data_IF_215863722749
#
_entry.id   IF_215863722749
#
_cell.length_a   1.000
_cell.length_b   1.000
_cell.length_c   1.000
_cell.angle_alpha   90.00
_cell.angle_beta   90.00
_cell.angle_gamma   90.00
#
_symmetry.space_group_name_H-M   'P 1'
#
loop_
_entity.id
_entity.type
_entity.pdbx_description
1 polymer ?
#
# COMPACT_ATOMS: atom_id res chain seq x y z
N UNK A 1 -24.57 -28.41 2.89
CA UNK A 1 -23.49 -27.53 3.05
C UNK A 1 -21.76 -27.55 2.11
N UNK A 2 -22.06 -28.74 1.46
CA UNK A 2 -21.45 -29.29 1.00
C UNK A 2 -22.01 -27.92 -0.97
N UNK A 3 -22.54 -28.00 -1.02
CA UNK A 3 -23.30 -27.51 -2.34
C UNK A 3 -23.13 -26.58 -2.27
N UNK A 4 -23.17 -25.47 -1.21
CA UNK A 4 -22.97 -24.06 -0.85
C UNK A 4 -21.34 -23.85 -1.31
N UNK A 5 -20.69 -24.37 -0.42
CA UNK A 5 -19.26 -24.50 -1.14
C UNK A 5 -18.65 -24.47 -3.08
N UNK A 6 -19.37 -25.25 -2.87
CA UNK A 6 -19.27 -25.56 -4.66
C UNK A 6 -20.17 -24.12 -5.56
N UNK A 7 -21.09 -23.83 -4.96
CA UNK A 7 -21.42 -22.42 -5.46
C UNK A 7 -20.52 -21.32 -5.46
N UNK A 8 -19.83 -21.16 -4.69
CA UNK A 8 -19.07 -20.00 -4.21
C UNK A 8 -17.67 -19.89 -4.67
N UNK A 9 -17.07 -21.53 -5.02
CA UNK A 9 -15.72 -21.58 -5.68
C UNK A 9 -15.99 -22.17 -6.90
N UNK A 10 -16.53 -21.92 -7.78
CA UNK A 10 -16.74 -22.71 -9.12
C UNK A 10 -17.01 -21.08 -9.85
N UNK A 11 -16.00 -21.17 -10.97
CA UNK A 11 -16.10 -20.49 -11.66
C UNK A 11 -17.32 -19.46 -12.58
N UNK A 12 -18.44 -20.51 -12.64
CA UNK A 12 -19.45 -19.79 -12.95
C UNK A 12 -20.44 -19.38 -12.15
N UNK A 13 -20.26 -19.70 -10.85
CA UNK A 13 -21.14 -18.41 -9.50
C UNK A 13 -20.35 -17.32 -9.06
N UNK A 14 -19.03 -16.81 -9.38
CA UNK A 14 -18.26 -16.06 -9.03
C UNK A 14 -18.68 -14.66 -10.10
N UNK A 15 -19.46 -14.65 -11.02
CA UNK A 15 -19.29 -13.94 -12.12
C UNK A 15 -20.93 -13.93 -12.73
N UNK A 16 -21.38 -12.74 -12.21
CA UNK A 16 -23.17 -12.80 -13.08
C UNK A 16 -22.74 -12.89 -14.78
N UNK A 17 -23.68 -14.21 -15.11
CA UNK A 17 -24.28 -14.41 -16.96
C UNK A 17 -23.72 -13.24 -17.49
N UNK A 18 -24.06 -12.25 -17.20
CA UNK A 18 -24.26 -11.03 -17.74
C UNK A 18 -23.02 -9.96 -18.06
N UNK A 19 -21.89 -10.31 -17.09
CA UNK A 19 -20.98 -9.37 -17.62
C UNK A 19 -19.64 -10.48 -18.05
N UNK A 20 -19.55 -12.13 -18.65
CA UNK A 20 -19.02 -12.64 -18.95
C UNK A 20 -18.41 -12.26 -20.74
N UNK A 21 -17.22 -11.85 -20.75
CA UNK A 21 -17.02 -11.53 -21.70
C UNK A 21 -16.09 -11.82 -22.83
N UNK A 22 -15.71 -13.49 -22.59
CA UNK A 22 -15.76 -14.69 -23.26
C UNK A 22 -15.70 -15.80 -22.75
N UNK A 23 -14.96 -16.85 -23.03
CA UNK A 23 -14.97 -18.27 -22.94
C UNK A 23 -14.01 -17.75 -21.02
N UNK A 24 -14.69 -18.35 -20.06
CA UNK A 24 -14.44 -18.60 -18.49
C UNK A 24 -13.48 -19.52 -18.36
N UNK A 25 -11.77 -18.73 -18.21
CA UNK A 25 -10.69 -20.48 -17.72
C UNK A 25 -10.94 -21.39 -16.56
N UNK A 26 -10.81 -22.66 -17.04
CA UNK A 26 -10.40 -23.75 -16.39
C UNK A 26 -10.80 -23.48 -14.75
N UNK A 27 -11.29 -23.84 -13.60
CA UNK A 27 -10.91 -24.09 -12.20
C UNK A 27 -9.82 -23.67 -11.97
N UNK A 28 -9.26 -25.12 -12.40
CA UNK A 28 -7.30 -24.96 -12.11
C UNK A 28 -6.72 -24.06 -12.28
N UNK A 29 -6.82 -23.50 -13.74
CA UNK A 29 -6.33 -22.40 -14.15
C UNK A 29 -6.43 -21.08 -13.42
N UNK A 30 -7.47 -21.17 -13.25
CA UNK A 30 -7.63 -19.57 -12.29
C UNK A 30 -6.86 -19.60 -10.60
N UNK A 31 -7.14 -21.04 -10.47
CA UNK A 31 -6.29 -20.79 -9.04
C UNK A 31 -4.92 -21.32 -9.44
N UNK A 32 -4.24 -21.37 -10.28
CA UNK A 32 -2.40 -21.17 -10.46
C UNK A 32 -2.58 -20.54 -10.87
N UNK A 33 -3.15 -18.93 -11.65
CA UNK A 33 -2.98 -17.76 -11.99
C UNK A 33 -3.11 -17.20 -10.63
N UNK A 34 -3.94 -17.20 -9.93
CA UNK A 34 -4.05 -15.99 -8.14
C UNK A 34 -2.78 -16.72 -7.93
N UNK A 35 -2.42 -18.01 -7.45
CA UNK A 35 -1.22 -18.52 -6.61
C UNK A 35 0.42 -18.07 -7.52
N UNK A 36 -0.28 -17.71 -9.18
CA UNK A 36 1.54 -17.23 -9.39
C UNK A 36 1.56 -15.47 -9.47
N UNK A 37 0.64 -14.62 -8.93
CA UNK A 37 0.73 -13.60 -8.53
C UNK A 37 0.97 -13.06 -7.44
N UNK A 38 0.03 -13.99 -6.23
CA UNK A 38 0.11 -14.01 -4.91
C UNK A 38 1.38 -14.10 -4.17
N UNK A 39 2.16 -15.03 -4.57
CA UNK A 39 3.53 -15.80 -4.16
C UNK A 39 4.56 -14.89 -4.29
N UNK A 40 4.88 -13.94 -5.44
CA UNK A 40 6.04 -12.83 -4.89
C UNK A 40 5.18 -12.23 -4.45
N UNK A 41 3.99 -11.21 -4.41
CA UNK A 41 3.46 -10.46 -3.60
C UNK A 41 3.76 -11.16 -1.67
N UNK A 42 2.80 -12.24 -1.75
CA UNK A 42 3.54 -12.41 -0.13
C UNK A 42 5.16 -12.38 -0.07
N UNK A 43 6.00 -12.98 -0.91
CA UNK A 43 7.60 -12.89 -0.87
C UNK A 43 7.68 -11.43 -0.36
N UNK A 44 7.20 -10.26 -0.98
CA UNK A 44 7.62 -9.14 -1.39
C UNK A 44 7.38 -8.51 0.30
N UNK A 45 5.94 -8.84 0.82
CA UNK A 45 5.71 -8.37 1.74
C UNK A 45 6.12 -8.68 3.09
N UNK A 46 6.79 -10.13 3.04
CA UNK A 46 7.80 -11.32 4.28
C UNK A 46 9.09 -10.24 3.88
N UNK A 47 9.26 -9.95 2.87
CA UNK A 47 11.05 -9.09 2.55
C UNK A 47 11.32 -7.67 3.24
N UNK A 48 10.18 -6.83 3.14
CA UNK A 48 9.53 -5.55 3.25
C UNK A 48 9.79 -5.28 5.38
N UNK A 49 8.96 -6.56 6.02
CA UNK A 49 8.98 -7.08 7.07
C UNK A 49 10.26 -7.30 8.09
N UNK A 50 11.09 -8.37 7.14
CA UNK A 50 12.53 -8.49 7.78
C UNK A 50 13.16 -7.65 7.36
N UNK A 51 13.29 -6.25 6.42
CA UNK A 51 14.22 -5.10 6.09
C UNK A 51 13.62 -4.08 7.48
N UNK A 52 12.28 -3.93 7.68
CA UNK A 52 12.27 -2.91 8.80
C UNK A 52 12.52 -3.78 10.21
N UNK A 53 12.55 -4.71 10.90
CA UNK A 53 13.11 -5.77 11.66
C UNK A 53 14.28 -5.72 11.65
N UNK A 54 15.51 -5.67 10.52
CA UNK A 54 16.76 -5.61 10.41
C UNK A 54 17.17 -4.45 11.13
N UNK A 55 16.17 -3.29 10.16
CA UNK A 55 16.80 -1.83 10.59
C UNK A 55 16.26 -1.60 11.62
N UNK A 56 15.56 -1.99 12.48
CA UNK A 56 15.56 -1.62 13.81
C UNK A 56 16.99 -2.68 14.64
N UNK A 57 16.86 -3.82 14.79
CA UNK A 57 17.87 -4.46 15.24
C UNK A 57 19.30 -3.70 15.04
N UNK A 58 19.22 -3.16 13.75
CA UNK A 58 20.92 -2.46 13.31
C UNK A 58 21.02 -1.49 14.23
N UNK A 59 19.47 -0.19 14.57
CA UNK A 59 20.23 0.78 14.92
C UNK A 59 19.68 0.54 16.15
N UNK A 60 19.38 -0.35 17.03
CA UNK A 60 19.23 -1.55 18.39
C UNK A 60 20.65 -1.65 19.16
N UNK A 61 21.62 -1.81 18.02
CA UNK A 61 22.98 -1.86 18.71
C UNK A 61 23.69 -0.76 18.97
N UNK A 62 23.41 0.66 18.64
CA UNK A 62 23.94 1.71 18.46
C UNK A 62 23.74 2.09 20.25
N UNK A 63 22.54 1.47 20.82
CA UNK A 63 22.56 1.81 22.36
C UNK A 63 20.62 2.04 22.20
N UNK A 64 20.55 2.34 23.60
CA UNK A 64 18.73 2.82 24.12
C UNK A 64 18.60 4.16 23.86
N UNK A 65 19.13 4.83 23.16
CA UNK A 65 19.01 6.74 22.52
C UNK A 65 18.86 6.27 20.91
N UNK A 66 19.65 5.88 20.46
CA UNK A 66 19.60 5.39 19.45
C UNK A 66 18.22 4.78 18.79
N UNK A 67 18.11 3.62 19.66
CA UNK A 67 16.82 2.56 19.58
C UNK A 67 15.49 3.50 19.72
N UNK A 68 15.40 4.55 20.88
CA UNK A 68 14.76 5.63 21.01
C UNK A 68 14.24 6.33 19.83
N UNK A 69 15.25 6.61 19.29
CA UNK A 69 15.33 7.86 18.24
C UNK A 69 14.37 7.34 16.90
N UNK A 70 14.80 5.86 16.57
CA UNK A 70 14.31 5.30 15.53
C UNK A 70 12.58 5.15 16.04
N UNK A 71 12.06 4.50 16.99
CA UNK A 71 10.87 3.88 17.38
C UNK A 71 9.66 5.11 18.22
N UNK A 72 10.06 5.99 18.33
CA UNK A 72 9.46 7.63 18.54
C UNK A 72 8.79 7.77 16.74
N UNK A 73 9.49 8.39 15.89
CA UNK A 73 8.36 8.90 14.73
C UNK A 73 7.95 7.56 14.52
N UNK A 74 8.28 6.40 14.45
CA UNK A 74 6.83 5.27 13.70
C UNK A 74 5.36 6.08 13.64
N UNK A 75 5.06 6.37 15.08
CA UNK A 75 3.80 6.52 14.92
C UNK A 75 3.00 8.19 14.12
N UNK A 76 4.24 9.01 14.06
CA UNK A 76 3.69 9.90 13.22
C UNK A 76 3.79 9.93 11.63
N UNK A 77 4.83 8.94 11.64
CA UNK A 77 5.48 8.24 10.34
C UNK A 77 4.26 7.41 9.65
N UNK A 78 3.40 7.00 10.06
CA UNK A 78 2.00 6.13 9.74
C UNK A 78 0.96 6.78 9.12
N UNK A 79 1.00 8.52 10.18
CA UNK A 79 -0.31 9.10 10.12
C UNK A 79 0.33 10.12 8.84
N UNK A 80 1.66 10.08 8.52
CA UNK A 80 1.82 10.59 7.14
C UNK A 80 1.43 9.42 5.55
N UNK A 81 2.15 8.51 6.17
CA UNK A 81 1.82 7.34 5.42
C UNK A 81 0.34 7.31 4.94
N UNK A 82 -0.68 7.23 5.73
CA UNK A 82 -2.12 7.00 5.53
C UNK A 82 -1.99 8.23 4.63
N UNK A 83 -1.96 9.31 4.18
CA UNK A 83 -2.53 10.19 3.36
C UNK A 83 -1.77 10.10 1.83
N UNK A 84 -1.07 9.03 1.98
CA UNK A 84 -0.24 8.71 0.57
C UNK A 84 -1.25 7.61 0.58
N UNK A 85 -1.36 6.23 1.55
CA UNK A 85 -2.41 5.33 1.26
C UNK A 85 -3.54 5.41 0.66
N UNK A 86 -4.51 6.88 1.15
CA UNK A 86 -5.57 7.35 0.68
C UNK A 86 -5.42 7.99 -0.58
N UNK A 87 -4.28 8.63 -0.98
CA UNK A 87 -4.21 9.01 -2.50
C UNK A 87 -4.05 7.75 -3.75
N UNK A 88 -3.03 6.61 -3.23
CA UNK A 88 -2.71 5.63 -3.65
C UNK A 88 -4.09 5.20 -3.78
N UNK A 89 -5.20 4.50 -2.92
CA UNK A 89 -6.63 4.21 -3.73
C UNK A 89 -7.16 4.98 -4.03
N UNK A 90 -7.10 6.74 -4.13
CA UNK A 90 -8.07 7.03 -4.69
C UNK A 90 -7.75 7.18 -6.35
N UNK A 91 -6.47 7.15 -6.67
CA UNK A 91 -5.94 7.28 -7.90
C UNK A 91 -6.43 5.44 -8.83
N UNK A 92 -5.64 4.87 -8.36
CA UNK A 92 -5.70 3.21 -8.04
C UNK A 92 -7.40 3.20 -8.63
N UNK A 93 -8.00 3.54 -7.98
CA UNK A 93 -9.75 3.42 -8.33
C UNK A 93 -10.50 4.42 -9.67
N UNK A 94 -9.93 5.40 -9.48
CA UNK A 94 -10.20 6.50 -10.48
C UNK A 94 -9.80 5.73 -12.11
N UNK A 95 -8.19 4.78 -12.00
CA UNK A 95 -7.69 4.80 -13.23
C UNK A 95 -8.31 3.76 -13.60
N UNK A 96 -8.88 2.76 -12.85
CA UNK A 96 -9.30 1.56 -13.07
C UNK A 96 -10.46 1.40 -13.47
N UNK A 97 -11.47 2.34 -13.07
CA UNK A 97 -12.82 2.78 -13.77
C UNK A 97 -12.65 3.35 -14.84
N UNK A 98 -11.96 4.25 -15.41
CA UNK A 98 -11.52 5.37 -16.69
C UNK A 98 -11.11 3.99 -17.68
N UNK A 99 -10.74 3.01 -17.50
CA UNK A 99 -10.04 1.75 -18.28
C UNK A 99 -11.17 0.85 -17.97
N UNK A 100 -11.41 0.53 -17.43
CA UNK A 100 -12.99 -0.29 -17.54
C UNK A 100 -14.06 0.08 -18.64
N UNK A 101 -14.00 1.75 -18.65
CA UNK A 101 -14.53 2.07 -19.97
C UNK A 101 -14.11 2.07 -21.30
N UNK A 102 -12.91 1.57 -21.62
CA UNK A 102 -12.29 1.09 -22.53
C UNK A 102 -11.69 2.43 -23.21
N UNK A 103 -11.68 3.60 -22.64
CA UNK A 103 -11.02 4.84 -22.59
C UNK A 103 -9.57 4.72 -22.23
N UNK A 104 -8.51 4.07 -22.56
CA UNK A 104 -7.28 3.99 -22.59
C UNK A 104 -6.49 5.63 -22.32
N UNK A 105 -7.13 5.71 -23.86
CA UNK A 105 -6.58 7.47 -23.90
C UNK A 105 -6.72 8.36 -22.08
N UNK A 106 -7.49 8.37 -22.22
CA UNK A 106 -8.12 9.45 -20.70
C UNK A 106 -7.79 8.58 -19.52
N UNK A 107 -7.82 7.26 -19.34
CA UNK A 107 -7.14 6.44 -18.29
C UNK A 107 -5.39 6.81 -18.08
N UNK A 108 -4.59 7.09 -19.61
CA UNK A 108 -3.03 7.46 -19.07
C UNK A 108 -3.27 8.70 -18.88
N UNK A 109 -4.16 9.99 -19.89
CA UNK A 109 -3.98 11.38 -19.22
C UNK A 109 -4.10 11.79 -17.80
N UNK A 110 -5.07 11.04 -17.24
CA UNK A 110 -5.44 10.78 -15.72
C UNK A 110 -4.26 10.31 -14.77
N UNK A 111 -3.95 9.26 -15.34
CA UNK A 111 -2.71 8.60 -14.62
C UNK A 111 -1.45 9.79 -14.51
N UNK A 112 -1.17 10.45 -15.52
CA UNK A 112 -0.06 11.11 -15.97
C UNK A 112 -0.62 12.26 -14.89
N UNK A 113 -1.67 12.54 -14.96
CA UNK A 113 -2.10 14.17 -14.02
C UNK A 113 -2.19 13.47 -12.54
N UNK A 114 -1.98 12.29 -12.24
CA UNK A 114 -2.06 12.27 -10.18
C UNK A 114 -1.11 12.17 -10.14
N UNK A 115 -0.06 11.67 -11.09
CA UNK A 115 1.48 11.34 -10.76
C UNK A 115 2.03 12.45 -10.55
N UNK A 116 1.55 14.08 -11.43
CA UNK A 116 1.94 15.02 -11.38
C UNK A 116 1.71 15.67 -9.91
N UNK A 117 0.68 15.52 -9.47
CA UNK A 117 -0.47 15.74 -7.94
C UNK A 117 0.49 14.88 -7.42
N UNK A 118 0.91 13.54 -7.33
CA UNK A 118 1.31 13.00 -6.35
C UNK A 118 2.54 13.25 -6.16
N UNK A 119 3.69 14.03 -6.92
CA UNK A 119 4.72 14.67 -7.02
C UNK A 119 4.98 16.10 -5.89
N UNK A 120 3.50 16.69 -6.64
CA UNK A 120 3.05 18.11 -5.79
C UNK A 120 3.16 17.82 -4.35
N UNK A 121 2.01 16.88 -4.02
CA UNK A 121 1.78 16.55 -2.88
C UNK A 121 2.69 15.88 -1.82
N UNK A 122 3.90 15.24 -2.80
CA UNK A 122 4.85 14.89 -1.67
C UNK A 122 5.95 15.98 -1.47
N UNK A 123 6.39 16.95 -1.88
CA UNK A 123 7.10 18.05 -1.93
C UNK A 123 5.81 18.62 -0.76
N UNK A 124 4.86 19.10 -0.81
CA UNK A 124 4.43 19.85 -0.15
C UNK A 124 4.48 18.83 1.35
N UNK A 125 3.98 17.40 1.24
CA UNK A 125 3.37 16.87 2.88
C UNK A 125 5.75 17.20 3.78
N UNK A 126 6.38 16.55 2.61
CA UNK A 126 7.75 16.75 2.83
C UNK A 126 8.28 18.01 3.90
N UNK A 127 7.62 19.29 3.16
CA UNK A 127 8.07 20.47 3.43
C UNK A 127 7.06 20.24 4.57
N UNK A 128 6.20 20.27 5.31
CA UNK A 128 5.18 20.21 6.67
C UNK A 128 5.55 18.95 7.11
N UNK A 129 6.27 18.09 7.11
CA UNK A 129 6.79 17.36 7.97
C UNK A 129 8.51 17.70 8.20
N UNK A 130 8.89 18.56 7.84
CA UNK A 130 9.95 19.10 8.32
C UNK A 130 9.53 20.25 9.32
N UNK A 131 8.97 21.27 8.42
CA UNK A 131 8.93 22.43 9.51
C UNK A 131 7.53 21.57 11.11
N UNK A 132 7.26 20.71 10.69
CA UNK A 132 6.67 20.06 12.18
C UNK A 132 6.95 18.94 12.77
N UNK A 133 8.52 18.93 12.02
CA UNK A 133 8.78 17.74 13.03
C UNK A 133 9.39 17.66 14.15
N UNK A 134 9.55 18.66 14.47
CA UNK A 134 9.91 18.68 16.09
C UNK A 134 8.29 19.15 16.86
N UNK A 135 7.27 19.37 16.75
CA UNK A 135 5.89 19.56 17.68
C UNK A 135 5.65 18.02 17.56
N UNK A 136 5.91 17.05 16.90
CA UNK A 136 5.35 15.58 16.21
C UNK A 136 6.53 14.97 16.49
N UNK A 137 7.83 14.89 17.15
CA UNK A 137 8.40 14.35 17.70
C UNK A 137 8.19 14.44 19.45
N UNK A 138 7.71 15.69 19.87
CA UNK A 138 7.11 15.81 21.45
C UNK A 138 5.83 15.95 21.93
N UNK A 139 4.94 15.57 20.28
CA UNK A 139 3.53 14.63 20.97
C UNK A 139 3.80 13.36 20.72
N UNK A 140 4.80 12.58 19.88
CA UNK A 140 5.16 10.93 20.15
C UNK A 140 5.81 10.76 21.52
N UNK A 141 6.23 11.82 22.42
CA UNK A 141 6.80 11.43 23.84
C UNK A 141 8.20 11.71 24.02
N UNK A 142 8.97 12.26 22.59
CA UNK A 142 10.55 12.86 22.68
C UNK A 142 10.40 14.08 23.55
N UNK A 143 10.91 13.63 25.01
CA UNK A 143 11.31 14.63 25.92
C UNK A 143 13.12 15.30 25.25
N UNK A 144 13.56 16.33 25.85
CA UNK A 144 15.15 17.14 25.44
C UNK A 144 16.22 16.71 25.70
N UNK A 145 16.34 14.48 25.89
CA UNK A 145 17.48 13.73 26.16
C UNK A 145 17.68 12.85 24.86
N UNK A 146 17.29 12.81 24.31
CA UNK A 146 17.32 12.17 23.16
C UNK A 146 18.38 12.92 21.76
N UNK A 147 18.37 14.07 22.02
CA UNK A 147 18.86 15.05 21.28
C UNK A 147 20.45 15.19 21.12
N UNK A 148 20.83 14.58 22.44
CA UNK A 148 22.34 14.76 22.32
C UNK A 148 22.75 13.12 22.22
#
# INVERSE_FOLDING_TARGET
MREVLRRFFTSEGLVAPARRLGPLPDTKEAYGLVLNIAMPAIAEMVLMSLIGSADMLMVGQLGKTALASVSLPIQPRMILLAVFFALNVGVTAIVARRKGQDRQKDANMTLRNALVLSLGLSVVITVLAVIFARPLMILAGGNTRTAE
#
